data_IF_018001919449
#
_entry.id   IF_018001919449
#
_cell.length_a   1.000
_cell.length_b   1.000
_cell.length_c   1.000
_cell.angle_alpha   90.00
_cell.angle_beta   90.00
_cell.angle_gamma   90.00
#
_symmetry.space_group_name_H-M   'P 1'
#
loop_
_entity.id
_entity.type
_entity.pdbx_description
1 polymer ?
#
# COMPACT_ATOMS: atom_id res chain seq x y z
N UNK A 1 17.77 7.68 -32.75
CA UNK A 1 19.06 6.80 -33.61
C UNK A 1 18.66 5.38 -33.77
N UNK A 2 17.83 4.57 -34.78
CA UNK A 2 17.98 3.55 -34.72
C UNK A 2 18.88 2.48 -34.27
N UNK A 3 19.24 0.92 -33.59
CA UNK A 3 19.81 0.20 -34.22
C UNK A 3 19.76 -0.87 -33.59
N UNK A 4 18.82 -1.75 -34.29
CA UNK A 4 18.65 -3.27 -34.53
C UNK A 4 20.27 -4.08 -34.59
N UNK A 5 20.10 -5.00 -33.71
CA UNK A 5 20.48 -6.25 -33.80
C UNK A 5 19.57 -7.63 -33.70
N UNK A 6 19.86 -7.81 -35.31
CA UNK A 6 20.39 -9.11 -35.74
C UNK A 6 20.07 -10.12 -34.92
N UNK A 7 19.12 -11.40 -35.40
CA UNK A 7 18.72 -12.57 -35.37
C UNK A 7 20.61 -13.50 -35.80
N UNK A 8 20.51 -14.82 -34.71
CA UNK A 8 21.45 -16.01 -35.20
C UNK A 8 20.87 -17.49 -34.85
N UNK A 9 19.88 -18.14 -35.17
CA UNK A 9 20.33 -19.37 -36.04
C UNK A 9 20.88 -20.11 -35.16
N UNK A 10 19.83 -21.41 -34.83
CA UNK A 10 19.32 -22.71 -35.14
C UNK A 10 20.44 -23.64 -34.50
N UNK A 11 20.22 -24.91 -33.77
CA UNK A 11 20.66 -25.66 -34.10
C UNK A 11 19.45 -26.97 -33.93
N UNK A 12 19.58 -27.68 -34.88
CA UNK A 12 18.65 -29.04 -35.70
C UNK A 12 19.50 -30.01 -34.98
N UNK A 13 18.81 -31.16 -34.30
CA UNK A 13 18.88 -32.53 -34.24
C UNK A 13 18.12 -33.63 -33.65
N UNK A 14 17.98 -34.61 -34.54
CA UNK A 14 16.78 -35.13 -34.51
C UNK A 14 17.48 -36.71 -34.02
N UNK A 15 16.14 -37.33 -33.04
CA UNK A 15 15.88 -38.70 -32.73
C UNK A 15 14.79 -39.20 -33.02
N UNK A 16 13.99 -40.42 -34.02
CA UNK A 16 12.73 -40.83 -33.86
C UNK A 16 13.21 -42.11 -33.13
N UNK A 17 11.89 -42.53 -31.77
CA UNK A 17 11.54 -43.94 -32.24
C UNK A 17 12.24 -44.65 -31.02
N UNK A 18 10.76 -44.90 -29.52
CA UNK A 18 10.95 -46.03 -28.89
C UNK A 18 9.19 -45.76 -28.60
N UNK A 19 8.22 -46.88 -29.58
CA UNK A 19 7.33 -47.45 -29.15
C UNK A 19 7.41 -48.11 -27.49
N UNK A 20 6.59 -47.33 -26.53
CA UNK A 20 6.42 -48.30 -25.39
C UNK A 20 4.87 -47.91 -25.10
N UNK A 21 4.22 -48.61 -25.12
CA UNK A 21 2.84 -49.05 -24.91
C UNK A 21 2.85 -48.96 -23.21
N UNK A 22 2.55 -47.62 -22.36
CA UNK A 22 2.36 -47.36 -21.07
C UNK A 22 1.18 -46.42 -20.94
N UNK A 23 0.14 -47.59 -20.51
CA UNK A 23 -1.05 -47.25 -20.40
C UNK A 23 -0.64 -45.90 -18.59
N UNK A 24 -0.24 -44.92 -18.41
CA UNK A 24 -0.03 -43.61 -17.88
C UNK A 24 -1.72 -42.80 -17.44
N UNK A 25 -1.80 -43.20 -16.19
CA UNK A 25 -2.84 -42.72 -15.75
C UNK A 25 -3.21 -41.37 -16.27
N UNK A 26 -4.59 -41.07 -16.53
CA UNK A 26 -5.42 -39.95 -17.10
C UNK A 26 -4.64 -39.01 -15.99
N UNK A 27 -3.95 -37.54 -16.05
CA UNK A 27 -3.90 -36.71 -15.17
C UNK A 27 -4.58 -36.05 -14.26
N UNK A 28 -4.41 -36.23 -13.17
CA UNK A 28 -5.34 -36.03 -11.99
C UNK A 28 -5.63 -34.54 -12.44
N UNK A 29 -7.31 -34.27 -12.37
CA UNK A 29 -7.23 -32.86 -12.98
C UNK A 29 -6.81 -32.33 -11.71
N UNK A 30 -6.31 -30.99 -11.51
CA UNK A 30 -5.68 -30.72 -11.09
C UNK A 30 -6.90 -29.99 -9.87
N UNK A 31 -6.32 -30.53 -8.83
CA UNK A 31 -7.23 -30.18 -7.65
C UNK A 31 -6.69 -28.39 -7.42
N UNK A 32 -7.12 -27.68 -8.32
CA UNK A 32 -7.17 -26.12 -8.04
C UNK A 32 -7.75 -26.62 -6.46
N UNK A 33 -6.86 -26.70 -5.61
CA UNK A 33 -6.95 -26.34 -4.26
C UNK A 33 -7.27 -24.74 -3.88
N UNK A 34 -8.47 -24.32 -3.87
CA UNK A 34 -9.37 -22.94 -3.53
C UNK A 34 -8.13 -22.42 -2.41
N UNK A 35 -7.08 -22.53 -2.27
CA UNK A 35 -5.99 -20.98 -1.70
C UNK A 35 -7.04 -20.86 -0.53
N UNK A 36 -6.88 -21.33 0.87
CA UNK A 36 -7.56 -20.99 1.95
C UNK A 36 -7.02 -20.09 2.39
N UNK A 37 -7.76 -18.62 2.72
CA UNK A 37 -7.08 -17.50 3.38
C UNK A 37 -6.33 -18.12 4.58
N UNK A 38 -5.23 -17.62 4.18
CA UNK A 38 -3.91 -17.88 5.67
C UNK A 38 -4.06 -16.37 6.01
N UNK A 39 -4.54 -16.25 7.46
CA UNK A 39 -4.62 -15.12 8.70
C UNK A 39 -3.20 -14.48 8.58
N UNK A 40 -2.25 -15.52 8.36
CA UNK A 40 -0.75 -15.15 9.26
C UNK A 40 -0.32 -14.32 7.76
N UNK A 41 -0.55 -15.04 6.72
CA UNK A 41 -0.03 -14.62 5.70
C UNK A 41 -0.51 -13.35 5.08
N UNK A 42 -2.21 -13.00 5.15
CA UNK A 42 -2.04 -11.66 5.00
C UNK A 42 -2.38 -10.67 6.33
N UNK A 43 -1.87 -11.20 7.39
CA UNK A 43 -0.84 -10.04 7.95
C UNK A 43 0.12 -9.52 7.72
N UNK A 44 1.25 -10.39 7.33
CA UNK A 44 2.56 -10.23 7.07
C UNK A 44 2.62 -9.46 5.73
N UNK A 45 1.76 -9.62 5.00
CA UNK A 45 1.54 -9.17 3.57
C UNK A 45 1.05 -7.98 3.90
N UNK A 46 0.13 -7.22 4.53
CA UNK A 46 -0.37 -6.06 4.93
C UNK A 46 0.60 -4.85 5.79
N UNK A 47 1.44 -5.80 6.13
CA UNK A 47 2.53 -5.12 7.17
C UNK A 47 4.11 -4.68 5.93
N UNK A 48 3.60 -5.66 5.63
CA UNK A 48 4.57 -5.47 3.98
C UNK A 48 4.74 -4.15 3.08
N UNK A 49 3.06 -4.46 3.08
CA UNK A 49 3.08 -3.18 2.55
C UNK A 49 3.05 -1.74 3.10
N UNK A 50 2.79 -1.26 3.81
CA UNK A 50 2.78 -0.43 5.01
C UNK A 50 4.31 0.07 4.98
N UNK A 51 5.36 -1.07 5.51
CA UNK A 51 6.47 -0.64 5.29
C UNK A 51 7.27 -0.40 4.20
N UNK A 52 7.04 -0.77 3.26
CA UNK A 52 7.48 -0.79 2.44
C UNK A 52 8.66 -1.25 1.82
N UNK A 53 9.67 -0.37 1.95
CA UNK A 53 11.45 -0.57 1.44
C UNK A 53 11.86 -0.21 2.73
N UNK A 54 11.12 0.88 3.74
CA UNK A 54 11.87 1.32 5.21
C UNK A 54 11.39 0.48 6.25
N UNK A 55 11.98 -0.52 7.22
CA UNK A 55 11.71 -1.74 7.72
C UNK A 55 12.35 -1.09 9.13
N UNK A 56 12.49 0.33 9.31
CA UNK A 56 12.38 0.51 10.61
C UNK A 56 11.52 0.20 11.75
N UNK A 57 12.15 -0.34 13.28
CA UNK A 57 11.42 -0.40 14.02
C UNK A 57 9.83 -0.49 14.46
N UNK A 58 10.00 1.16 14.45
CA UNK A 58 8.55 2.17 14.81
C UNK A 58 7.50 1.99 13.34
N UNK A 59 7.86 1.76 12.18
CA UNK A 59 6.90 1.47 10.86
C UNK A 59 6.39 0.02 11.31
N UNK A 60 7.38 -1.09 11.88
CA UNK A 60 6.85 -2.53 11.83
C UNK A 60 6.03 -2.36 12.94
N UNK A 61 5.83 -1.63 13.98
CA UNK A 61 5.03 -2.22 14.99
C UNK A 61 3.71 -1.24 14.60
N UNK A 62 3.53 -0.04 14.03
CA UNK A 62 2.65 0.53 13.32
C UNK A 62 2.23 0.08 12.29
N UNK A 63 2.52 -0.73 11.22
CA UNK A 63 2.13 -1.38 10.47
C UNK A 63 1.71 -3.06 11.01
N UNK A 64 1.84 -3.12 11.70
CA UNK A 64 1.75 -4.46 12.37
C UNK A 64 -0.09 -3.99 13.17
N UNK A 65 -0.17 -2.73 14.17
CA UNK A 65 -1.36 -2.74 14.35
C UNK A 65 -2.22 -2.41 13.61
N UNK A 66 -1.92 -1.47 12.08
CA UNK A 66 -2.84 -1.32 11.23
C UNK A 66 -3.22 -2.90 10.74
N UNK A 67 -2.62 -3.86 10.65
CA UNK A 67 -2.79 -5.24 9.80
C UNK A 67 -3.65 -6.13 10.80
N UNK A 68 -3.48 -5.84 12.17
CA UNK A 68 -4.37 -6.45 13.24
C UNK A 68 -5.62 -5.54 12.87
N UNK A 69 -5.70 -4.30 13.13
CA UNK A 69 -7.02 -3.12 13.18
C UNK A 69 -7.80 -3.69 12.00
N UNK A 70 -7.04 -4.08 10.75
CA UNK A 70 -7.58 -4.15 9.49
C UNK A 70 -8.06 -5.44 9.50
N UNK A 71 -7.94 -6.37 9.71
CA UNK A 71 -8.06 -7.96 9.96
C UNK A 71 -8.94 -8.33 10.81
N UNK A 72 -9.27 -7.71 11.74
CA UNK A 72 -9.90 -7.79 12.99
C UNK A 72 -11.85 -6.89 12.61
N UNK A 73 -11.57 -5.99 11.65
CA UNK A 73 -12.48 -5.30 11.12
C UNK A 73 -13.20 -5.85 10.22
N UNK A 74 -12.74 -7.21 9.34
CA UNK A 74 -12.67 -7.40 8.03
C UNK A 74 -12.91 -8.53 8.29
N UNK A 75 -13.83 -9.47 7.10
CA UNK A 75 -13.04 -11.17 6.57
C UNK A 75 -12.10 -10.49 5.51
N UNK A 76 -11.31 -11.72 5.16
CA UNK A 76 -10.56 -12.16 3.98
C UNK A 76 -11.76 -12.31 2.70
N UNK A 77 -12.71 -12.29 2.50
CA UNK A 77 -13.60 -12.43 0.86
C UNK A 77 -13.77 -10.67 0.54
N UNK A 78 -14.08 -9.63 1.82
CA UNK A 78 -14.35 -8.82 1.99
C UNK A 78 -13.24 -7.67 1.44
N UNK A 79 -12.18 -7.80 2.19
CA UNK A 79 -10.70 -7.73 1.51
C UNK A 79 -10.22 -7.87 0.21
N UNK A 80 -10.97 -8.87 0.05
CA UNK A 80 -11.02 -9.35 -1.90
C UNK A 80 -11.89 -8.07 -1.84
N UNK A 81 -13.12 -8.26 -2.22
CA UNK A 81 -14.32 -7.41 -2.84
C UNK A 81 -13.98 -5.87 -2.87
N UNK A 82 -13.49 -5.44 -1.63
CA UNK A 82 -12.58 -4.13 -1.81
C UNK A 82 -11.72 -3.49 -2.00
N UNK A 83 -10.55 -4.81 -2.96
CA UNK A 83 -9.75 -4.44 -3.88
C UNK A 83 -8.15 -4.23 -2.51
N UNK A 84 -8.18 -4.93 -1.59
CA UNK A 84 -6.94 -4.98 -0.93
C UNK A 84 -6.16 -5.95 -0.96
N UNK A 85 -7.07 -7.46 -1.13
CA UNK A 85 -6.40 -8.65 -1.54
C UNK A 85 -6.96 -9.22 -2.84
N UNK A 86 -6.08 -9.96 -3.67
CA UNK A 86 -6.68 -10.04 -4.90
C UNK A 86 -7.27 -11.73 -4.78
N UNK A 87 -8.06 -12.24 -5.78
CA UNK A 87 -8.62 -13.44 -5.88
C UNK A 87 -7.76 -14.63 -5.05
N UNK A 88 -6.55 -14.64 -5.09
CA UNK A 88 -5.63 -15.58 -4.44
C UNK A 88 -5.44 -15.76 -2.97
N UNK A 89 -5.87 -14.75 -2.27
CA UNK A 89 -5.94 -13.62 -0.66
C UNK A 89 -5.43 -13.76 -0.98
N UNK A 90 -4.09 -12.96 -1.50
CA UNK A 90 -2.48 -12.27 -1.24
C UNK A 90 -2.83 -10.78 -1.47
N UNK A 91 -1.94 -10.31 -0.16
CA UNK A 91 -1.95 -8.56 -0.55
C UNK A 91 -1.75 -8.15 -1.82
N UNK A 92 -2.64 -6.98 -2.43
CA UNK A 92 -2.26 -6.43 -3.57
C UNK A 92 -0.64 -5.31 -3.42
N UNK A 93 0.20 -5.21 -4.29
CA UNK A 93 1.58 -4.78 -4.24
C UNK A 93 1.09 -3.55 -4.61
N UNK A 94 0.22 -2.63 -5.09
CA UNK A 94 -0.76 -1.65 -5.21
C UNK A 94 -2.17 -1.26 -5.85
N UNK A 95 -2.55 -0.64 -4.40
CA UNK A 95 -3.93 -0.43 -4.31
C UNK A 95 -4.96 0.25 -5.47
N UNK A 96 -4.74 -0.18 -6.68
CA UNK A 96 -4.93 0.41 -7.83
C UNK A 96 -6.35 0.44 -8.27
N UNK A 97 -6.96 -0.68 -7.75
CA UNK A 97 -8.44 -1.02 -7.54
C UNK A 97 -9.41 -0.78 -6.38
N UNK A 98 -8.63 0.00 -5.55
CA UNK A 98 -9.40 -0.03 -3.74
C UNK A 98 -11.08 0.48 -4.20
N UNK A 99 -11.88 0.16 -3.69
CA UNK A 99 -13.23 0.72 -3.53
C UNK A 99 -13.12 2.04 -2.37
N UNK A 100 -14.54 2.65 -2.94
CA UNK A 100 -14.24 3.67 -1.66
C UNK A 100 -14.48 3.44 -0.33
N UNK A 101 -15.34 2.18 -0.58
CA UNK A 101 -15.26 1.62 1.24
C UNK A 101 -14.08 0.74 1.74
N UNK A 102 -13.27 0.20 0.97
CA UNK A 102 -11.88 -0.35 0.69
C UNK A 102 -10.87 0.73 1.82
N UNK A 103 -10.76 2.06 0.89
CA UNK A 103 -10.23 3.14 1.39
C UNK A 103 -10.93 3.72 2.47
N UNK A 104 -11.96 3.87 3.05
CA UNK A 104 -12.68 3.53 4.68
C UNK A 104 -12.48 2.98 5.66
N UNK A 105 -12.25 1.76 5.35
CA UNK A 105 -11.57 0.77 5.93
C UNK A 105 -9.56 0.76 6.30
N UNK A 106 -9.15 1.25 5.06
CA UNK A 106 -7.78 1.41 5.24
C UNK A 106 -7.30 2.60 6.14
N UNK A 107 -8.24 3.55 5.75
CA UNK A 107 -8.29 5.24 6.55
C UNK A 107 -8.39 4.54 8.62
N UNK A 108 -9.65 4.21 8.49
CA UNK A 108 -10.20 4.01 9.91
C UNK A 108 -9.01 3.01 10.59
N UNK A 109 -8.73 1.92 9.82
CA UNK A 109 -7.17 1.34 10.79
C UNK A 109 -6.20 1.66 10.60
N UNK A 110 -5.83 2.65 9.63
CA UNK A 110 -4.09 3.66 10.09
C UNK A 110 -4.59 4.79 10.81
N UNK A 111 -6.01 5.37 11.01
CA UNK A 111 -5.98 6.63 12.02
C UNK A 111 -6.47 5.91 13.52
N UNK A 112 -6.76 4.39 13.43
CA UNK A 112 -6.24 3.68 14.59
C UNK A 112 -4.84 3.42 15.09
N UNK A 113 -3.83 2.95 14.60
CA UNK A 113 -2.81 2.82 14.77
C UNK A 113 -1.52 4.43 14.33
N UNK A 114 -2.01 5.49 13.71
CA UNK A 114 -0.88 6.00 13.72
C UNK A 114 -1.57 7.89 13.42
N UNK A 115 -1.11 8.59 13.95
CA UNK A 115 -0.71 9.98 13.30
C UNK A 115 -0.23 10.66 12.42
N UNK A 116 -1.59 10.58 11.06
CA UNK A 116 -0.80 11.30 10.12
C UNK A 116 -0.56 13.01 10.00
N UNK A 117 -0.67 13.92 11.38
CA UNK A 117 0.31 14.79 11.60
C UNK A 117 1.33 14.91 11.90
N UNK A 118 1.82 13.82 13.09
CA UNK A 118 2.69 13.35 13.02
C UNK A 118 3.89 12.75 11.83
N UNK A 119 3.24 12.03 11.08
CA UNK A 119 3.92 11.38 10.39
C UNK A 119 4.18 12.61 9.33
N UNK A 120 3.16 13.32 8.93
CA UNK A 120 3.57 14.74 7.98
C UNK A 120 4.63 15.44 8.52
N UNK A 121 4.90 15.53 9.79
CA UNK A 121 5.60 16.31 10.88
C UNK A 121 7.35 15.95 10.17
N UNK A 122 7.16 14.55 10.63
CA UNK A 122 8.69 13.47 10.50
C UNK A 122 8.82 13.38 8.53
N UNK A 123 7.91 13.40 7.98
CA UNK A 123 8.06 13.90 6.42
C UNK A 123 8.78 15.25 5.98
N UNK A 124 7.81 16.37 7.05
CA UNK A 124 8.51 18.03 6.48
C UNK A 124 9.90 18.21 6.89
N UNK A 125 10.48 17.53 7.89
CA UNK A 125 11.95 17.67 8.64
C UNK A 125 12.31 16.64 7.95
N UNK A 126 12.49 15.70 7.24
CA UNK A 126 13.51 15.04 6.40
C UNK A 126 13.32 15.57 4.85
N UNK A 127 12.18 16.38 4.78
CA UNK A 127 12.20 17.27 3.14
C UNK A 127 12.83 18.14 3.45
N UNK A 128 12.59 18.88 4.22
CA UNK A 128 13.47 20.18 4.27
C UNK A 128 15.41 20.20 5.13
N UNK A 129 15.55 19.11 5.51
CA UNK A 129 17.04 18.41 6.13
C UNK A 129 17.08 19.33 7.19
N UNK A 130 15.88 18.84 8.16
CA UNK A 130 16.08 19.36 9.65
C UNK A 130 15.44 20.80 9.81
N UNK A 131 15.26 21.76 8.53
CA UNK A 131 14.71 23.29 8.77
C UNK A 131 13.61 23.51 9.63
N UNK A 132 12.81 22.54 9.22
CA UNK A 132 11.76 22.95 10.04
C UNK A 132 11.14 22.00 11.77
N UNK A 133 10.87 23.49 12.01
CA UNK A 133 10.87 22.60 13.45
C UNK A 133 9.50 21.63 13.64
N UNK A 134 9.34 20.54 14.04
CA UNK A 134 8.45 19.55 14.02
C UNK A 134 7.64 19.97 14.81
N UNK A 135 7.34 20.34 16.12
CA UNK A 135 6.38 20.69 17.11
C UNK A 135 5.74 21.77 16.63
N UNK A 136 6.17 22.85 16.13
CA UNK A 136 5.91 24.20 15.79
C UNK A 136 4.71 23.65 14.47
N UNK A 137 5.23 23.02 13.37
CA UNK A 137 4.49 22.57 12.20
C UNK A 137 3.22 21.57 12.70
N UNK A 138 3.65 20.27 13.78
CA UNK A 138 2.24 19.67 13.96
C UNK A 138 1.14 20.81 14.51
N UNK A 139 1.86 21.25 15.99
CA UNK A 139 0.65 22.72 16.14
C UNK A 139 -0.18 23.34 15.68
N UNK A 140 0.75 23.90 14.46
CA UNK A 140 -0.18 24.69 13.91
C UNK A 140 -1.21 24.03 12.82
N UNK A 141 -0.59 22.41 12.15
CA UNK A 141 -1.48 21.68 11.66
C UNK A 141 -2.93 21.30 12.02
N UNK A 142 -2.39 20.65 13.21
CA UNK A 142 -3.85 20.61 14.34
C UNK A 142 -4.25 21.65 14.90
N UNK A 143 -3.91 22.81 15.00
CA UNK A 143 -5.10 24.04 14.84
C UNK A 143 -5.80 24.63 13.78
N UNK A 144 -6.05 23.81 12.51
CA UNK A 144 -6.46 24.87 11.12
C UNK A 144 -6.97 23.49 10.54
N UNK A 145 -6.62 22.39 10.76
CA UNK A 145 -6.99 21.20 10.34
C UNK A 145 -7.73 20.22 11.19
N UNK A 146 -9.16 19.60 11.16
CA UNK A 146 -9.78 18.72 11.96
C UNK A 146 -9.38 17.14 11.01
N UNK A 147 -9.30 16.18 12.01
CA UNK A 147 -9.54 14.54 12.02
C UNK A 147 -10.05 14.28 10.85
N UNK A 148 -11.55 15.03 10.88
CA UNK A 148 -12.38 14.67 9.80
C UNK A 148 -12.05 15.06 8.42
N UNK A 149 -11.64 16.42 8.40
CA UNK A 149 -10.35 16.71 7.02
C UNK A 149 -9.30 15.89 6.78
N UNK A 150 -8.53 15.17 7.65
CA UNK A 150 -7.64 14.58 7.70
C UNK A 150 -8.15 12.96 6.83
N UNK A 151 -9.02 12.33 7.62
CA UNK A 151 -9.93 11.27 6.72
C UNK A 151 -10.14 11.49 5.39
N UNK A 152 -11.00 12.62 4.68
CA UNK A 152 -11.40 12.70 3.69
C UNK A 152 -9.94 12.98 2.83
N UNK A 153 -8.97 13.82 3.22
CA UNK A 153 -8.17 13.75 2.30
C UNK A 153 -7.45 12.46 1.88
N UNK A 154 -6.81 11.36 3.55
CA UNK A 154 -6.24 10.05 3.03
C UNK A 154 -7.29 9.41 2.24
N UNK A 155 -8.90 9.18 2.23
CA UNK A 155 -9.14 8.63 1.31
C UNK A 155 -9.30 9.18 -0.41
N UNK A 156 -9.12 10.24 -0.29
CA UNK A 156 -9.27 10.44 -1.39
C UNK A 156 -7.81 10.59 -1.91
N UNK A 157 -6.88 10.64 -1.17
CA UNK A 157 -5.37 10.08 -1.87
C UNK A 157 -5.57 8.86 -2.50
N UNK A 158 -6.24 7.67 -1.46
CA UNK A 158 -6.64 6.20 -1.99
C UNK A 158 -7.02 6.18 -2.97
N UNK A 159 -8.08 6.71 -3.17
CA UNK A 159 -8.51 7.16 -4.41
C UNK A 159 -7.98 7.45 -5.25
N UNK A 160 -6.66 8.26 -4.95
CA UNK A 160 -6.52 9.01 -6.19
C UNK A 160 -7.36 10.27 -6.63
N UNK A 161 -8.27 10.71 -5.97
CA UNK A 161 -9.01 12.20 -6.33
C UNK A 161 -8.19 13.30 -5.22
N UNK A 162 -7.15 13.79 -6.48
CA UNK A 162 -6.54 15.29 -5.69
C UNK A 162 -7.02 16.56 -5.60
N UNK A 163 -8.31 16.42 -5.96
CA UNK A 163 -8.98 17.70 -6.53
C UNK A 163 -9.90 17.92 -5.60
N UNK A 164 -10.22 17.21 -4.56
CA UNK A 164 -11.40 18.01 -3.20
C UNK A 164 -11.15 18.90 -2.62
N UNK A 165 -11.82 19.62 -2.01
CA UNK A 165 -11.55 20.62 -1.32
C UNK A 165 -10.81 20.86 0.18
N UNK A 166 -11.13 19.51 0.90
CA UNK A 166 -10.86 18.79 1.58
C UNK A 166 -8.85 19.09 1.80
N UNK A 167 -8.37 18.51 0.44
CA UNK A 167 -6.79 17.90 -0.02
C UNK A 167 -6.44 19.39 -0.55
N UNK A 168 -6.93 19.79 -0.79
CA UNK A 168 -6.89 21.50 -1.47
C UNK A 168 -6.46 22.73 -0.16
N UNK A 169 -7.37 22.05 0.70
CA UNK A 169 -7.63 22.89 2.18
C UNK A 169 -6.69 22.37 2.62
N UNK A 170 -6.09 21.02 3.15
CA UNK A 170 -5.01 20.56 3.75
C UNK A 170 -3.80 20.87 2.98
N UNK A 171 -3.15 20.97 1.67
CA UNK A 171 -2.48 21.41 0.85
C UNK A 171 -1.88 22.71 1.74
N UNK A 172 -2.70 23.88 1.28
CA UNK A 172 -2.19 25.17 1.55
C UNK A 172 -2.27 25.39 3.02
N UNK A 173 -2.54 24.30 4.19
CA UNK A 173 -2.59 24.45 5.49
C UNK A 173 -0.95 24.03 5.89
N UNK A 174 -0.59 22.60 5.09
CA UNK A 174 0.66 22.70 4.72
C UNK A 174 1.84 23.59 4.72
N UNK A 175 1.36 24.51 3.63
CA UNK A 175 2.33 25.19 3.18
C UNK A 175 2.49 26.57 4.19
N UNK A 176 1.54 26.84 4.60
CA UNK A 176 1.16 28.01 5.57
C UNK A 176 1.95 27.14 7.20
N UNK A 177 1.83 25.92 7.69
CA UNK A 177 2.35 25.86 8.58
C UNK A 177 4.18 25.53 8.62
N UNK A 178 4.56 25.07 7.60
CA UNK A 178 5.99 24.99 6.86
C UNK A 178 6.67 26.19 7.05
N UNK A 179 5.77 27.42 6.56
CA UNK A 179 6.35 28.95 6.75
C UNK A 179 6.50 29.26 7.83
N UNK A 180 5.89 29.24 8.99
CA UNK A 180 5.64 29.63 10.20
C UNK A 180 6.56 28.38 10.73
N UNK A 181 6.98 27.31 10.89
CA UNK A 181 7.73 26.88 11.53
C UNK A 181 9.68 26.82 11.02
N UNK A 182 9.63 27.53 9.89
CA UNK A 182 11.27 27.80 9.58
C UNK A 182 11.44 29.23 10.62
N UNK A 183 12.78 28.76 10.47
CA UNK A 183 13.58 29.93 11.27
C UNK A 183 13.37 31.67 10.56
N UNK A 184 13.21 32.29 11.90
CA UNK A 184 13.53 33.52 11.15
C UNK A 184 14.81 34.02 10.70
N UNK A 185 14.37 34.51 9.44
CA UNK A 185 15.70 35.28 9.43
C UNK A 185 16.46 36.27 10.03
#
# INVERSE_FOLDING_TARGET
>A
MVRSYVAALALLALVTGCSGDEEEPAPAAPTTSASAADPSAIRSGLVALWVGDDDSPEDVETGTCFADALVDATTPDELVEVGILDASYEVVPELTDLTPEGAGLWVDAQFGCSDLVSESGRAQVAATKGKVDRESYETCLRAVVSEEQLREVAESSLLGDLSGDAVVAFSAAQLDCVQQALPRD
#
